data_IF_985537072022
#
_entry.id   IF_985537072022
#
_cell.length_a   1.000
_cell.length_b   1.000
_cell.length_c   1.000
_cell.angle_alpha   90.00
_cell.angle_beta   90.00
_cell.angle_gamma   90.00
#
_symmetry.space_group_name_H-M   'P 1'
#
loop_
_entity.id
_entity.type
_entity.pdbx_description
1 polymer ?
#
# COMPACT_ATOMS: atom_id res chain seq x y z
N UNK A 1 0.32 -27.00 -25.22
CA UNK A 1 -0.81 -25.98 -24.97
C UNK A 1 0.27 -24.91 -23.85
N UNK A 2 0.50 -23.94 -24.61
CA UNK A 2 0.96 -22.91 -23.38
C UNK A 2 0.18 -21.86 -23.24
N UNK A 3 -0.18 -21.69 -21.55
CA UNK A 3 -0.45 -20.46 -21.51
C UNK A 3 0.21 -18.96 -21.38
N UNK A 4 -0.05 -18.38 -21.98
CA UNK A 4 0.25 -16.82 -22.14
C UNK A 4 -0.13 -16.21 -21.15
N UNK A 5 0.51 -16.28 -20.03
CA UNK A 5 0.15 -15.00 -18.48
C UNK A 5 0.46 -13.68 -19.02
N UNK A 6 -0.06 -13.05 -19.03
CA UNK A 6 -1.08 -11.43 -18.94
C UNK A 6 -0.31 -10.23 -17.47
N UNK A 7 1.04 -10.46 -17.23
CA UNK A 7 1.34 -9.69 -16.17
C UNK A 7 0.35 -8.66 -16.00
N UNK A 8 -0.37 -8.73 -15.09
CA UNK A 8 -1.04 -7.02 -15.03
C UNK A 8 -0.12 -6.16 -14.23
N UNK A 9 0.09 -4.83 -14.36
CA UNK A 9 0.98 -3.91 -14.04
C UNK A 9 0.46 -4.04 -12.44
N UNK A 10 1.12 -3.59 -11.18
CA UNK A 10 1.01 -3.27 -9.97
C UNK A 10 1.19 -1.13 -10.03
N UNK A 11 -0.06 -1.02 -9.19
CA UNK A 11 -0.30 0.37 -9.03
C UNK A 11 0.68 0.79 -7.74
N UNK A 12 1.18 1.98 -7.60
CA UNK A 12 1.69 1.95 -6.25
C UNK A 12 0.99 2.64 -5.21
N UNK A 13 0.79 2.11 -3.71
CA UNK A 13 0.19 1.90 -2.90
C UNK A 13 0.47 3.68 -2.38
N UNK A 14 -0.75 4.23 -2.51
CA UNK A 14 -0.88 5.85 -1.75
C UNK A 14 -0.01 5.79 -0.49
N UNK A 15 -0.32 5.23 0.03
CA UNK A 15 1.11 5.64 1.28
C UNK A 15 2.69 5.02 1.60
N UNK A 16 2.80 3.93 1.09
CA UNK A 16 4.42 3.40 0.91
C UNK A 16 4.88 3.43 -0.36
N UNK A 17 4.03 3.67 -1.54
CA UNK A 17 4.64 3.70 -2.38
C UNK A 17 5.22 2.73 -3.34
N UNK A 18 4.79 1.03 -2.44
CA UNK A 18 5.37 0.31 -3.28
C UNK A 18 4.20 -0.07 -4.31
N UNK A 19 4.85 -0.50 -5.90
CA UNK A 19 3.86 -1.53 -6.40
C UNK A 19 3.20 -2.56 -6.03
N UNK A 20 2.21 -2.25 -5.11
CA UNK A 20 1.17 -3.70 -4.62
C UNK A 20 -0.11 -3.56 -4.72
N UNK A 21 -0.22 -2.92 -5.64
CA UNK A 21 -1.96 -2.68 -5.41
C UNK A 21 -2.60 -3.13 -7.00
N UNK A 22 -3.09 -4.15 -7.29
CA UNK A 22 -3.80 -4.68 -8.70
C UNK A 22 -5.15 -3.90 -9.15
N UNK A 23 -5.87 -3.03 -8.27
CA UNK A 23 -7.04 -2.71 -8.88
C UNK A 23 -7.26 -1.25 -7.63
N UNK A 24 -6.97 -0.13 -7.97
CA UNK A 24 -6.96 1.48 -7.55
C UNK A 24 -9.18 0.90 -6.68
N UNK A 25 -8.85 1.63 -5.74
CA UNK A 25 -9.76 1.82 -4.93
C UNK A 25 -11.08 0.16 -4.69
N UNK A 26 -10.27 -0.47 -4.65
CA UNK A 26 -11.26 -1.69 -4.24
C UNK A 26 -10.40 -2.90 -3.37
N UNK A 27 -10.20 -1.81 -2.08
CA UNK A 27 -10.17 -1.98 -0.82
C UNK A 27 -8.71 -3.20 -0.68
N UNK A 28 -7.91 -3.15 -1.65
CA UNK A 28 -6.29 -3.82 -0.89
C UNK A 28 -5.56 -3.88 -0.23
N UNK A 29 -5.52 -4.55 0.72
CA UNK A 29 -4.70 -4.28 1.48
C UNK A 29 -3.13 -4.51 1.23
N UNK A 30 -2.56 -3.03 1.36
CA UNK A 30 -0.99 -3.36 1.06
C UNK A 30 0.09 -4.11 1.94
N UNK A 31 0.61 -5.37 1.30
CA UNK A 31 1.61 -6.41 1.97
C UNK A 31 2.49 -5.35 2.63
N UNK A 32 3.12 -4.08 2.57
CA UNK A 32 4.17 -3.16 2.86
C UNK A 32 3.67 -2.50 3.94
N UNK A 33 2.74 -1.63 3.98
CA UNK A 33 2.59 -0.75 4.65
C UNK A 33 1.22 -0.86 5.69
N UNK A 34 0.30 -2.05 5.30
CA UNK A 34 -0.93 -2.49 5.88
C UNK A 34 -2.04 -1.32 5.23
N UNK A 35 -1.92 -0.70 5.12
CA UNK A 35 -3.01 0.67 3.87
C UNK A 35 -3.79 -0.16 3.33
N UNK A 36 -5.03 -0.06 3.05
CA UNK A 36 -5.96 -0.52 2.57
C UNK A 36 -6.86 0.56 1.59
N UNK A 37 -6.56 0.08 0.54
CA UNK A 37 -6.87 1.06 -1.11
C UNK A 37 -7.93 1.45 -0.83
N UNK A 38 -9.02 2.18 0.00
CA UNK A 38 -10.37 2.39 -0.28
C UNK A 38 -10.75 3.82 -1.42
N UNK A 39 -9.51 4.17 -1.82
CA UNK A 39 -9.63 4.68 -3.67
C UNK A 39 -9.22 6.17 -2.92
N UNK A 40 -9.44 6.31 -1.99
CA UNK A 40 -8.98 7.76 -1.05
C UNK A 40 -7.53 8.27 -1.45
N UNK A 41 -7.24 9.55 -2.46
CA UNK A 41 -5.97 10.57 -2.72
C UNK A 41 -5.89 10.99 -1.84
N UNK A 42 -7.15 12.08 -1.01
CA UNK A 42 -6.94 13.11 -0.99
C UNK A 42 -5.90 13.14 0.86
N UNK A 43 -4.54 13.78 0.87
CA UNK A 43 -4.01 13.35 2.22
C UNK A 43 -4.55 13.49 3.19
N UNK A 44 -5.88 15.03 3.47
CA UNK A 44 -6.49 15.20 4.65
C UNK A 44 -7.81 14.67 4.85
N UNK A 45 -8.17 13.91 4.06
CA UNK A 45 -9.06 12.97 4.22
C UNK A 45 -9.00 11.88 4.74
N UNK A 46 -10.21 11.66 5.99
CA UNK A 46 -10.42 10.37 6.37
C UNK A 46 -10.44 9.29 5.88
N UNK A 47 -9.70 8.36 5.68
CA UNK A 47 -10.05 7.19 5.15
C UNK A 47 -11.17 6.20 6.12
N UNK A 48 -12.10 5.86 5.30
CA UNK A 48 -13.31 4.80 6.52
C UNK A 48 -12.52 3.60 6.58
N UNK A 49 -11.82 2.83 5.57
CA UNK A 49 -11.64 1.70 5.88
C UNK A 49 -10.02 1.94 6.76
N UNK A 50 -9.49 2.66 6.65
CA UNK A 50 -8.10 3.03 7.78
C UNK A 50 -8.38 3.93 9.01
N UNK A 51 -9.49 4.33 9.14
CA UNK A 51 -9.81 5.21 10.02
C UNK A 51 -8.66 6.69 10.78
N UNK A 52 -7.93 6.86 9.53
CA UNK A 52 -7.28 7.87 9.78
C UNK A 52 -6.47 8.40 7.90
N UNK A 53 -6.26 9.85 8.13
CA UNK A 53 -5.81 10.47 7.13
C UNK A 53 -4.75 9.51 6.06
N UNK A 54 -4.62 9.96 4.75
CA UNK A 54 -3.30 9.15 4.29
C UNK A 54 -2.06 9.84 4.49
N UNK A 55 -2.54 11.32 5.39
CA UNK A 55 -0.92 12.32 5.70
C UNK A 55 -0.52 11.27 7.13
N UNK A 56 -0.97 11.02 7.74
CA UNK A 56 -1.16 10.36 9.03
C UNK A 56 -0.55 8.61 9.10
N UNK A 57 -0.96 7.78 7.61
CA UNK A 57 -0.80 7.04 7.09
C UNK A 57 0.91 6.95 6.75
N UNK A 58 0.78 7.81 6.71
CA UNK A 58 2.57 8.34 5.20
C UNK A 58 3.43 8.58 6.75
N UNK A 59 3.26 9.49 7.80
CA UNK A 59 3.70 9.04 8.70
C UNK A 59 4.13 8.27 10.02
N UNK A 60 2.93 7.42 9.62
CA UNK A 60 3.13 6.29 10.52
C UNK A 60 4.42 5.12 9.94
N UNK A 61 3.99 4.78 8.46
CA UNK A 61 4.63 4.18 7.72
C UNK A 61 6.35 4.61 7.98
N UNK A 62 6.59 6.09 7.70
CA UNK A 62 7.87 6.44 7.62
C UNK A 62 8.67 6.20 9.15
N UNK A 63 7.79 6.51 10.31
CA UNK A 63 8.40 6.14 11.72
C UNK A 63 8.39 4.90 12.08
N UNK A 64 7.03 4.31 11.96
CA UNK A 64 7.20 2.08 11.72
C UNK A 64 7.21 1.43 11.07
N UNK A 65 7.38 2.05 10.00
CA UNK A 65 7.27 0.80 9.09
C UNK A 65 5.82 0.01 8.88
N UNK A 66 4.98 0.61 9.33
CA UNK A 66 3.46 0.23 8.97
C UNK A 66 2.58 1.11 9.37
N UNK A 67 1.48 1.34 9.12
CA UNK A 67 0.58 2.46 9.37
C UNK A 67 0.00 2.35 10.67
N UNK A 68 0.27 1.36 11.47
CA UNK A 68 -0.26 1.25 12.95
C UNK A 68 1.21 0.10 13.42
N UNK A 69 1.48 0.45 14.96
CA UNK A 69 2.22 -0.82 15.78
C UNK A 69 1.56 -1.94 15.48
N UNK A 70 0.53 -2.23 15.69
CA UNK A 70 -0.53 -3.89 15.57
C UNK A 70 -0.26 -4.20 14.16
N UNK A 71 0.68 -3.90 13.26
CA UNK A 71 0.19 -4.33 12.20
C UNK A 71 1.98 -4.86 11.40
N UNK A 72 2.75 -5.05 12.74
CA UNK A 72 4.68 -4.53 12.05
C UNK A 72 4.31 -6.27 11.56
N UNK A 73 3.33 -6.78 12.63
CA UNK A 73 3.88 -8.25 12.44
C UNK A 73 3.11 -9.22 11.14
N UNK A 74 2.06 -8.38 10.55
CA UNK A 74 1.57 -8.62 9.57
C UNK A 74 2.39 -8.17 7.68
N UNK A 75 3.44 -7.34 8.38
CA UNK A 75 4.30 -6.98 7.06
C UNK A 75 4.94 -7.93 6.23
N UNK A 76 5.29 -7.47 5.04
CA UNK A 76 5.57 -8.48 4.44
C UNK A 76 7.06 -8.11 4.73
N UNK A 77 7.98 -9.23 5.92
CA UNK A 77 9.35 -9.04 5.58
C UNK A 77 10.35 -8.99 4.44
N UNK A 78 9.73 -9.33 3.67
CA UNK A 78 10.88 -9.31 2.00
C UNK A 78 10.13 -8.31 1.19
N UNK A 79 9.58 -7.35 1.44
CA UNK A 79 9.03 -6.32 1.03
C UNK A 79 9.74 -5.71 -0.22
N UNK A 80 11.10 -5.28 0.58
CA UNK A 80 12.11 -4.45 -0.47
C UNK A 80 12.67 -5.34 -1.66
N UNK A 81 12.53 -6.82 -1.49
CA UNK A 81 13.03 -7.63 -2.14
C UNK A 81 11.98 -7.79 -3.27
N UNK A 82 10.54 -8.24 -2.87
CA UNK A 82 9.84 -8.45 -3.96
C UNK A 82 9.03 -7.67 -4.34
N UNK A 83 8.93 -5.96 -3.98
CA UNK A 83 7.53 -4.80 -4.63
C UNK A 83 8.61 -3.96 -5.04
N UNK A 84 8.47 -3.00 -6.04
CA UNK A 84 8.96 -2.31 -6.85
C UNK A 84 8.57 -1.00 -5.98
N UNK A 85 9.51 -0.19 -5.47
CA UNK A 85 9.26 1.41 -4.87
C UNK A 85 9.10 1.94 -6.06
N UNK A 86 7.68 3.05 -6.21
CA UNK A 86 7.86 3.97 -7.25
C UNK A 86 8.62 5.52 -6.46
N UNK A 87 9.84 5.62 -7.26
CA UNK A 87 10.61 7.00 -6.41
C UNK A 87 9.87 8.62 -7.05
N UNK A 88 9.00 8.46 -8.27
CA UNK A 88 8.41 9.10 -9.55
C UNK A 88 7.53 9.97 -8.83
N UNK A 89 6.85 9.93 -7.20
CA UNK A 89 5.63 10.34 -6.31
C UNK A 89 6.04 11.26 -5.18
#
# INVERSE_FOLDING_TARGET
MTVFGSTKELNPCPCCNFKTIFEKGNYQICPVCFWEDDGNTDDMKTSSANHMTLKEAKENFKSKGAISDQFLKFVDKESEVKYYKNNYL
#
